data_IF_064065408154
#
_entry.id   IF_064065408154
#
_cell.length_a   1.000
_cell.length_b   1.000
_cell.length_c   1.000
_cell.angle_alpha   90.00
_cell.angle_beta   90.00
_cell.angle_gamma   90.00
#
_symmetry.space_group_name_H-M   'P 1'
#
loop_
_entity.id
_entity.type
_entity.pdbx_description
1 polymer ?
#
# COMPACT_ATOMS: atom_id res chain seq x y z
N UNK A 1 20.77 14.53 71.89
CA UNK A 1 20.62 14.43 70.43
C UNK A 1 21.68 13.66 69.91
N UNK A 2 23.01 13.99 70.44
CA UNK A 2 24.32 12.97 69.69
C UNK A 2 24.44 11.63 69.90
N UNK A 3 23.87 11.42 71.32
CA UNK A 3 24.17 10.06 71.37
C UNK A 3 23.36 9.48 71.23
N UNK A 4 21.83 9.77 70.70
CA UNK A 4 20.81 8.96 70.03
C UNK A 4 21.24 9.30 68.38
N UNK A 5 22.34 9.71 67.76
CA UNK A 5 22.69 9.82 66.21
C UNK A 5 23.40 8.73 66.48
N UNK A 6 24.57 8.49 67.23
CA UNK A 6 25.05 7.11 67.31
C UNK A 6 24.87 6.06 67.72
N UNK A 7 23.67 5.75 68.83
CA UNK A 7 22.91 4.69 69.22
C UNK A 7 21.96 4.26 67.66
N UNK A 8 21.89 4.96 66.84
CA UNK A 8 21.02 4.76 65.61
C UNK A 8 21.47 4.68 64.42
N UNK A 9 22.84 4.89 64.25
CA UNK A 9 24.11 5.45 63.44
C UNK A 9 23.48 4.50 62.33
N UNK A 10 23.84 2.69 62.57
CA UNK A 10 23.66 1.63 61.94
C UNK A 10 22.20 1.85 61.10
N UNK A 11 21.23 1.83 61.65
CA UNK A 11 19.94 2.49 61.48
C UNK A 11 19.70 3.70 59.90
N UNK A 12 20.09 4.73 60.42
CA UNK A 12 19.81 5.66 59.53
C UNK A 12 21.02 5.76 58.41
N UNK A 13 22.26 4.71 58.45
CA UNK A 13 23.16 4.31 57.38
C UNK A 13 22.27 3.41 56.86
N UNK A 14 21.27 2.31 56.99
CA UNK A 14 20.76 1.27 56.22
C UNK A 14 19.30 2.61 55.60
N UNK A 15 18.66 3.07 56.12
CA UNK A 15 18.01 3.99 55.61
C UNK A 15 18.94 4.67 54.63
N UNK A 16 19.15 5.72 54.60
CA UNK A 16 19.98 6.05 53.22
C UNK A 16 20.17 5.09 52.60
N UNK A 17 21.11 4.29 52.49
CA UNK A 17 21.56 2.91 51.38
C UNK A 17 20.16 2.64 50.83
N UNK A 18 19.08 2.32 51.57
CA UNK A 18 18.03 1.83 50.74
C UNK A 18 17.16 3.17 50.01
N UNK A 19 17.42 3.94 50.51
CA UNK A 19 16.94 5.45 49.48
C UNK A 19 17.66 5.28 48.27
N UNK A 20 19.19 5.25 48.85
CA UNK A 20 19.50 6.05 47.44
C UNK A 20 19.51 4.15 46.28
N UNK A 21 19.36 3.23 46.86
CA UNK A 21 18.77 2.04 45.85
C UNK A 21 17.89 1.93 45.52
N UNK A 22 16.26 2.53 46.10
CA UNK A 22 15.38 3.09 44.82
C UNK A 22 15.72 3.84 44.29
N UNK A 23 15.79 4.81 44.77
CA UNK A 23 16.31 6.24 43.49
C UNK A 23 16.76 5.52 42.28
N UNK A 24 17.94 5.35 42.93
CA UNK A 24 18.79 4.44 41.26
C UNK A 24 18.13 3.71 40.66
N UNK A 25 17.41 2.83 41.20
CA UNK A 25 16.47 1.50 40.53
C UNK A 25 15.57 2.78 39.51
N UNK A 26 14.90 3.58 40.48
CA UNK A 26 13.87 4.51 39.19
C UNK A 26 14.34 5.20 38.46
N UNK A 27 15.34 6.05 38.58
CA UNK A 27 16.33 6.60 37.56
C UNK A 27 16.74 5.46 36.23
N UNK A 28 17.46 4.15 36.60
CA UNK A 28 17.19 3.37 35.53
C UNK A 28 16.07 2.99 35.01
N UNK A 29 14.95 2.26 35.32
CA UNK A 29 13.65 2.46 34.97
C UNK A 29 13.10 3.57 34.16
N UNK A 30 13.24 4.27 34.56
CA UNK A 30 12.98 6.07 34.04
C UNK A 30 13.68 6.23 32.40
N UNK A 31 14.85 5.84 32.46
CA UNK A 31 15.63 6.08 31.58
C UNK A 31 15.89 4.73 30.51
N UNK A 32 15.61 3.53 31.13
CA UNK A 32 15.03 2.48 29.96
C UNK A 32 13.72 2.52 29.26
N UNK A 33 12.62 3.27 30.12
CA UNK A 33 11.30 3.83 29.50
C UNK A 33 11.38 4.60 28.41
N UNK A 34 12.07 6.19 28.55
CA UNK A 34 12.77 7.07 27.65
C UNK A 34 13.56 6.35 26.49
N UNK A 35 14.02 5.85 26.65
CA UNK A 35 14.92 4.84 25.03
C UNK A 35 13.72 3.75 24.80
N UNK A 36 12.96 3.33 24.87
CA UNK A 36 11.97 2.65 24.49
C UNK A 36 11.23 3.46 23.82
N UNK A 37 10.80 4.38 24.52
CA UNK A 37 10.04 5.83 23.71
C UNK A 37 10.70 6.09 22.91
N UNK A 38 11.71 6.72 22.77
CA UNK A 38 12.33 7.37 21.66
C UNK A 38 12.61 6.10 20.47
N UNK A 39 12.54 4.72 20.77
CA UNK A 39 13.02 3.81 20.08
C UNK A 39 11.84 3.50 19.04
N UNK A 40 10.66 3.18 19.69
CA UNK A 40 9.25 3.50 19.18
C UNK A 40 9.04 4.46 18.15
N UNK A 41 9.42 5.72 18.48
CA UNK A 41 9.17 6.71 17.61
C UNK A 41 10.06 7.26 16.38
N UNK A 42 11.29 6.61 16.82
CA UNK A 42 12.04 6.17 15.36
C UNK A 42 11.42 5.16 14.53
N UNK A 43 11.34 4.21 15.03
CA UNK A 43 10.63 2.74 13.97
C UNK A 43 9.37 3.23 13.41
N UNK A 44 8.33 4.15 13.73
CA UNK A 44 7.29 4.11 13.19
C UNK A 44 7.36 5.44 12.16
N UNK A 45 8.27 6.46 12.43
CA UNK A 45 9.16 7.70 11.70
C UNK A 45 9.56 7.10 10.75
N UNK A 46 10.77 6.49 10.96
CA UNK A 46 12.05 6.23 9.55
C UNK A 46 11.43 4.95 9.26
N UNK A 47 10.58 3.66 9.43
CA UNK A 47 10.31 2.33 8.73
C UNK A 47 8.89 2.45 8.67
N UNK A 48 7.91 2.72 9.48
CA UNK A 48 6.42 2.48 8.99
C UNK A 48 6.10 3.27 8.29
N UNK A 49 5.70 4.43 8.26
CA UNK A 49 5.36 5.48 7.73
C UNK A 49 5.62 5.15 6.63
N UNK A 50 6.90 5.65 6.30
CA UNK A 50 7.79 5.10 4.53
C UNK A 50 6.70 4.73 3.92
N UNK A 51 6.76 3.38 4.80
CA UNK A 51 6.28 1.89 4.24
C UNK A 51 4.91 2.10 3.62
N UNK A 52 4.01 2.43 4.71
CA UNK A 52 2.41 2.54 5.02
C UNK A 52 1.96 3.79 3.23
N UNK A 53 2.80 4.78 3.33
CA UNK A 53 3.04 5.43 2.29
C UNK A 53 3.37 4.82 0.73
N UNK A 54 4.29 3.75 0.83
CA UNK A 54 4.45 3.13 -0.39
C UNK A 54 3.66 2.01 -0.57
N UNK A 55 3.13 1.08 0.15
CA UNK A 55 2.10 0.40 0.03
C UNK A 55 0.87 1.09 -0.73
N UNK A 56 0.19 1.92 -0.42
CA UNK A 56 -1.06 2.80 -1.17
C UNK A 56 -0.51 3.34 -2.11
N UNK A 57 1.00 3.64 -2.71
CA UNK A 57 1.55 3.82 -4.24
C UNK A 57 1.59 2.59 -4.56
N UNK A 58 2.15 1.45 -4.15
CA UNK A 58 2.38 -0.61 -4.67
C UNK A 58 0.74 -0.50 -5.28
N UNK A 59 -0.38 -0.30 -4.25
CA UNK A 59 -1.53 -1.03 -4.70
C UNK A 59 -2.35 -0.08 -6.01
N UNK A 60 -2.04 1.23 -6.36
CA UNK A 60 -2.48 1.84 -7.42
C UNK A 60 -1.79 1.37 -8.94
N UNK A 61 -0.26 0.70 -8.53
CA UNK A 61 0.91 0.60 -9.35
C UNK A 61 0.34 -1.03 -10.01
N UNK A 62 -0.29 -1.85 -9.28
CA UNK A 62 -0.67 -3.07 -9.21
C UNK A 62 -1.73 -2.58 -10.23
N UNK A 63 -2.75 -2.23 -9.88
CA UNK A 63 -4.25 -2.09 -10.85
C UNK A 63 -4.15 -1.27 -12.05
N UNK A 64 -3.03 -0.28 -12.04
CA UNK A 64 -2.61 0.17 -13.52
C UNK A 64 -1.80 -1.01 -14.35
N UNK A 65 -1.19 -1.61 -13.48
CA UNK A 65 -0.37 -2.73 -14.25
C UNK A 65 1.31 -1.69 -14.72
N UNK A 66 1.62 -1.45 -14.06
CA UNK A 66 2.98 -0.06 -13.97
C UNK A 66 3.92 -0.55 -13.09
N UNK A 67 4.13 -1.85 -12.67
CA UNK A 67 4.65 -2.32 -11.83
C UNK A 67 5.88 -2.65 -12.21
N UNK A 68 6.32 -2.71 -12.98
CA UNK A 68 7.75 -2.63 -13.34
C UNK A 68 9.16 -1.64 -13.01
N UNK A 69 8.24 -0.69 -12.77
CA UNK A 69 9.44 0.85 -11.97
C UNK A 69 8.98 1.20 -10.81
N UNK A 70 8.31 0.11 -10.38
CA UNK A 70 7.40 0.61 -9.11
C UNK A 70 8.86 1.05 -7.87
N UNK A 71 8.91 1.78 -7.39
CA UNK A 71 10.41 2.28 -6.20
C UNK A 71 9.71 1.74 -4.83
N UNK A 72 9.99 0.35 -4.72
CA UNK A 72 9.68 -0.67 -3.28
C UNK A 72 10.70 0.08 -2.38
N UNK A 73 10.18 0.60 -1.17
CA UNK A 73 11.53 1.19 -0.45
C UNK A 73 11.82 0.28 0.82
N UNK A 74 11.18 -0.84 0.71
CA UNK A 74 11.53 -1.84 2.50
C UNK A 74 13.13 -1.94 1.78
N UNK A 75 13.66 -2.90 0.59
CA UNK A 75 14.88 -3.57 1.02
C UNK A 75 16.08 -2.25 1.09
N UNK A 76 15.70 -0.72 0.93
CA UNK A 76 16.61 0.28 1.08
C UNK A 76 16.25 0.82 2.38
N UNK A 77 15.29 0.81 2.93
CA UNK A 77 15.01 0.98 4.67
C UNK A 77 15.68 0.35 5.41
N UNK A 78 15.49 -1.36 4.87
CA UNK A 78 16.56 -2.52 5.97
C UNK A 78 17.96 -2.34 5.71
N UNK A 79 18.16 -1.52 4.76
CA UNK A 79 19.52 -1.46 4.64
C UNK A 79 20.14 -0.43 5.54
N UNK A 80 19.61 1.21 5.26
CA UNK A 80 20.00 2.10 5.95
C UNK A 80 19.58 2.23 7.17
N UNK A 81 18.70 1.30 7.30
CA UNK A 81 18.06 1.33 9.60
C UNK A 81 18.51 0.02 9.92
N UNK A 82 19.25 -0.58 9.44
CA UNK A 82 19.20 -1.97 10.02
C UNK A 82 18.76 -2.36 11.27
N UNK A 83 19.65 -1.45 12.64
CA UNK A 83 19.37 -1.58 13.81
C UNK A 83 17.75 -1.56 13.94
N UNK A 84 17.31 -0.39 13.44
CA UNK A 84 15.42 -0.11 13.62
C UNK A 84 14.27 -1.44 12.96
N UNK A 85 15.35 -2.15 11.73
CA UNK A 85 14.24 -3.15 10.41
C UNK A 85 14.89 -4.24 11.57
N UNK A 86 15.36 -4.88 12.26
CA UNK A 86 15.83 -5.77 12.84
C UNK A 86 14.74 -5.96 14.30
N UNK A 87 14.56 -4.48 14.38
CA UNK A 87 13.43 -4.75 15.89
C UNK A 87 12.03 -4.57 15.42
N UNK A 88 11.63 -4.86 14.32
CA UNK A 88 10.39 -4.83 13.87
C UNK A 88 9.92 -6.58 14.63
N UNK A 89 8.57 -6.49 14.89
CA UNK A 89 7.81 -7.58 15.36
C UNK A 89 7.81 -8.77 14.36
N UNK A 90 8.40 -10.04 14.40
CA UNK A 90 8.85 -10.81 13.71
C UNK A 90 7.74 -11.22 12.25
N UNK A 91 6.27 -10.79 12.94
CA UNK A 91 4.91 -10.87 11.55
C UNK A 91 5.15 -9.86 10.85
N UNK A 92 5.77 -8.71 10.95
CA UNK A 92 5.62 -7.26 10.12
C UNK A 92 6.51 -7.61 9.42
N UNK A 93 8.07 -7.68 10.31
CA UNK A 93 8.97 -8.22 9.10
C UNK A 93 8.69 -9.42 8.34
N UNK A 94 8.58 -10.57 8.96
CA UNK A 94 8.72 -11.53 8.00
C UNK A 94 7.54 -11.19 6.43
N UNK A 95 6.21 -10.73 7.15
CA UNK A 95 5.22 -10.23 6.04
C UNK A 95 5.84 -9.26 4.42
N UNK A 96 6.74 -8.65 5.53
CA UNK A 96 8.05 -7.48 4.24
C UNK A 96 8.61 -8.40 3.89
N UNK A 97 9.32 -9.36 4.28
CA UNK A 97 9.74 -10.63 3.34
C UNK A 97 9.02 -11.07 2.21
N UNK A 98 8.43 -11.37 2.69
CA UNK A 98 7.14 -12.10 1.93
C UNK A 98 6.92 -10.92 0.64
N UNK A 99 6.05 -9.97 1.03
CA UNK A 99 5.73 -9.19 0.25
C UNK A 99 6.67 -8.97 -0.54
N UNK A 100 7.79 -8.45 -0.51
CA UNK A 100 8.89 -8.26 -1.13
C UNK A 100 9.09 -9.22 -2.62
N UNK A 101 9.57 -10.51 -1.40
CA UNK A 101 9.65 -11.63 -2.57
C UNK A 101 8.49 -11.80 -3.79
N UNK A 102 7.13 -11.74 -3.42
CA UNK A 102 5.85 -11.79 -4.31
C UNK A 102 6.10 -10.89 -5.60
N UNK A 103 6.32 -9.51 -5.07
CA UNK A 103 6.63 -8.54 -5.43
C UNK A 103 7.76 -8.17 -7.23
N UNK A 104 8.89 -8.68 -6.45
CA UNK A 104 9.84 -8.97 -7.23
C UNK A 104 9.93 -10.33 -8.62
N UNK A 105 9.10 -11.01 -7.90
CA UNK A 105 8.57 -12.10 -8.99
C UNK A 105 7.53 -11.81 -9.79
N UNK A 106 6.65 -10.96 -9.17
CA UNK A 106 5.71 -10.21 -10.16
C UNK A 106 6.25 -9.12 -11.07
N UNK A 107 6.92 -8.33 -10.62
CA UNK A 107 7.69 -7.22 -11.50
C UNK A 107 8.75 -8.40 -12.88
N UNK A 108 9.32 -9.42 -12.42
CA UNK A 108 10.00 -10.51 -13.78
C UNK A 108 8.86 -10.49 -14.35
N UNK A 109 7.88 -11.26 -14.03
CA UNK A 109 6.62 -11.87 -14.96
C UNK A 109 5.68 -10.83 -15.47
N UNK A 110 5.41 -9.74 -15.41
CA UNK A 110 4.97 -8.82 -15.80
C UNK A 110 5.84 -7.89 -16.54
N UNK A 111 7.25 -7.91 -16.71
CA UNK A 111 8.48 -7.62 -17.59
C UNK A 111 8.33 -8.56 -19.09
N UNK A 112 8.15 -9.88 -18.80
CA UNK A 112 8.31 -10.73 -19.67
C UNK A 112 6.66 -10.77 -20.38
N UNK A 113 5.71 -10.32 -20.10
CA UNK A 113 4.17 -10.58 -20.55
C UNK A 113 3.76 -9.04 -20.90
N UNK A 114 4.33 -8.12 -20.54
CA UNK A 114 3.63 -6.68 -20.92
C UNK A 114 3.84 -6.00 -22.32
N UNK A 115 3.87 -6.63 -23.11
CA UNK A 115 4.18 -6.32 -24.24
C UNK A 115 3.34 -7.30 -24.90
N UNK A 116 2.97 -8.47 -24.62
CA UNK A 116 1.89 -9.00 -25.52
C UNK A 116 0.43 -8.74 -24.63
N UNK A 117 0.73 -8.12 -23.32
CA UNK A 117 -0.81 -7.63 -22.12
C UNK A 117 -1.18 -6.36 -23.45
N UNK A 118 0.03 -5.44 -23.38
CA UNK A 118 -0.79 -3.97 -24.26
C UNK A 118 -1.01 -5.11 -25.80
N UNK A 119 -0.30 -5.56 -26.49
CA UNK A 119 -0.71 -5.49 -27.83
C UNK A 119 -2.46 -6.50 -27.92
N UNK A 120 -2.26 -7.44 -26.73
CA UNK A 120 -4.34 -7.66 -26.77
C UNK A 120 -5.01 -6.39 -26.58
N UNK A 121 -4.83 -5.86 -25.85
CA UNK A 121 -5.73 -4.79 -25.52
C UNK A 121 -6.03 -3.79 -26.77
N UNK A 122 -4.54 -3.66 -27.38
CA UNK A 122 -4.51 -2.54 -28.32
C UNK A 122 -5.52 -3.14 -29.58
N UNK A 123 -4.71 -4.14 -29.72
CA UNK A 123 -5.76 -5.11 -30.45
C UNK A 123 -7.48 -4.76 -30.57
N UNK A 124 -7.89 -5.35 -29.20
CA UNK A 124 -9.46 -5.47 -28.92
C UNK A 124 -9.81 -3.89 -29.26
N UNK A 125 -9.68 -2.87 -28.40
CA UNK A 125 -9.40 -1.54 -28.78
C UNK A 125 -9.78 -1.25 -30.09
N UNK A 126 -8.91 -1.32 -31.18
CA UNK A 126 -8.86 -1.12 -32.55
C UNK A 126 -10.13 -1.79 -33.18
N UNK A 127 -10.87 -2.63 -32.93
CA UNK A 127 -12.01 -3.12 -33.19
C UNK A 127 -13.07 -2.48 -33.34
N UNK A 128 -13.20 -1.83 -31.94
CA UNK A 128 -14.06 -0.30 -32.13
C UNK A 128 -13.61 0.57 -32.69
N UNK A 129 -12.39 1.00 -32.19
CA UNK A 129 -11.73 2.50 -32.52
C UNK A 129 -10.48 2.07 -33.74
N UNK A 130 -10.79 2.13 -34.64
CA UNK A 130 -9.73 1.62 -35.73
C UNK A 130 -8.77 2.69 -36.07
N UNK A 131 -8.99 4.01 -36.15
CA UNK A 131 -8.37 5.49 -36.00
C UNK A 131 -7.36 6.01 -34.60
N UNK A 132 -7.38 4.35 -33.92
CA UNK A 132 -6.29 4.71 -33.04
C UNK A 132 -4.62 4.85 -33.63
N UNK A 133 -4.53 6.11 -33.16
CA UNK A 133 -3.04 6.34 -33.92
C UNK A 133 -2.01 5.55 -32.86
N UNK A 134 -0.64 5.88 -32.93
CA UNK A 134 0.50 5.14 -32.73
C UNK A 134 0.57 5.75 -30.98
N UNK A 135 -0.06 6.15 -30.72
CA UNK A 135 -0.01 6.57 -28.80
C UNK A 135 -1.07 6.05 -27.94
N UNK A 136 -0.14 4.29 -27.89
CA UNK A 136 -0.20 3.25 -27.07
C UNK A 136 -1.50 2.37 -26.61
N UNK A 137 -1.46 1.82 -25.35
CA UNK A 137 -2.37 1.26 -25.01
C UNK A 137 -3.03 1.56 -24.76
N UNK A 138 -3.17 2.72 -24.02
CA UNK A 138 -3.83 3.44 -22.79
C UNK A 138 -4.87 4.56 -23.12
N UNK A 139 -5.80 4.49 -24.34
CA UNK A 139 -6.59 5.47 -25.08
C UNK A 139 -7.76 5.30 -24.50
N UNK A 140 -8.72 4.30 -24.61
CA UNK A 140 -10.21 4.31 -24.09
C UNK A 140 -10.36 4.37 -22.63
N UNK A 141 -10.70 4.97 -21.70
CA UNK A 141 -11.23 5.25 -20.39
C UNK A 141 -12.40 6.46 -20.14
N UNK A 142 -12.58 6.80 -19.26
CA UNK A 142 -14.17 7.25 -19.04
C UNK A 142 -13.26 8.33 -18.03
N UNK A 143 -13.90 9.51 -18.31
CA UNK A 143 -13.19 10.49 -17.71
C UNK A 143 -14.49 11.64 -16.62
N UNK A 144 -14.40 11.36 -15.54
CA UNK A 144 -15.90 12.53 -15.30
C UNK A 144 -15.61 12.67 -13.71
N UNK A 145 -16.69 12.85 -13.27
CA UNK A 145 -16.81 13.45 -11.95
C UNK A 145 -17.89 12.74 -11.38
N UNK A 146 -17.44 11.94 -9.54
CA UNK A 146 -18.04 11.59 -9.02
C UNK A 146 -18.16 11.84 -7.74
N UNK A 147 -19.35 12.53 -7.02
CA UNK A 147 -19.47 13.22 -6.01
C UNK A 147 -18.42 14.47 -5.79
N UNK A 148 -18.12 14.85 -7.28
CA UNK A 148 -17.36 16.55 -7.10
C UNK A 148 -16.20 16.14 -7.44
N UNK A 149 -15.78 14.61 -6.74
CA UNK A 149 -14.09 14.61 -7.26
C UNK A 149 -13.68 14.08 -8.47
N UNK A 150 -12.94 14.56 -9.46
CA UNK A 150 -12.74 14.15 -10.91
C UNK A 150 -12.00 12.35 -10.83
N UNK A 151 -12.68 11.72 -11.63
CA UNK A 151 -12.06 10.56 -11.81
C UNK A 151 -11.53 10.25 -12.75
N UNK A 152 -10.71 9.30 -13.45
CA UNK A 152 -10.66 8.07 -14.73
C UNK A 152 -10.06 6.88 -14.12
N UNK A 153 -11.39 6.32 -14.60
CA UNK A 153 -11.48 4.92 -15.26
C UNK A 153 -11.01 3.99 -16.29
N UNK A 154 -10.12 3.40 -16.09
CA UNK A 154 -9.34 2.59 -17.34
C UNK A 154 -9.77 1.89 -17.65
N UNK A 155 -9.47 0.99 -19.07
CA UNK A 155 -9.85 -0.49 -19.00
C UNK A 155 -8.97 -1.42 -18.31
N UNK A 156 -7.68 -1.14 -17.91
CA UNK A 156 -6.77 -1.45 -17.32
C UNK A 156 -7.57 -2.11 -15.60
N UNK A 157 -7.96 -1.05 -14.71
CA UNK A 157 -8.47 -0.79 -14.08
C UNK A 157 -9.87 -2.05 -13.88
N UNK A 158 -10.61 -2.09 -14.91
CA UNK A 158 -11.70 -2.39 -14.60
C UNK A 158 -10.91 -4.35 -15.23
N UNK A 159 -10.15 -4.38 -16.26
CA UNK A 159 -9.71 -5.59 -16.07
C UNK A 159 -8.94 -6.19 -15.00
N UNK A 160 -8.27 -5.38 -14.01
CA UNK A 160 -7.64 -6.16 -13.03
C UNK A 160 -8.72 -6.16 -11.63
N UNK A 161 -9.84 -6.06 -11.93
CA UNK A 161 -10.64 -5.88 -11.00
C UNK A 161 -11.58 -7.25 -11.37
N UNK A 162 -11.61 -7.49 -12.43
CA UNK A 162 -12.20 -8.44 -13.34
C UNK A 162 -13.95 -8.00 -13.43
N UNK A 163 -14.27 -5.92 -13.36
CA UNK A 163 -15.39 -5.77 -13.14
C UNK A 163 -16.04 -5.01 -14.23
N UNK A 164 -17.48 -5.01 -14.37
CA UNK A 164 -18.11 -4.05 -15.46
C UNK A 164 -17.57 -2.39 -14.59
N UNK A 165 -18.00 -1.54 -15.80
CA UNK A 165 -18.20 -0.21 -15.28
C UNK A 165 -18.81 -0.03 -14.25
N UNK A 166 -20.12 -0.40 -14.58
CA UNK A 166 -21.15 -0.28 -13.05
C UNK A 166 -20.34 -0.56 -12.23
N UNK A 167 -20.49 -2.01 -12.24
CA UNK A 167 -19.56 -2.66 -10.67
C UNK A 167 -18.76 -2.18 -10.28
N UNK A 168 -17.08 -1.38 -10.82
CA UNK A 168 -16.79 -0.53 -10.60
C UNK A 168 -16.61 0.99 -10.39
N UNK A 169 -18.07 1.17 -10.89
CA UNK A 169 -18.39 2.58 -10.01
C UNK A 169 -19.52 2.42 -8.70
N UNK A 170 -19.98 1.32 -8.09
CA UNK A 170 -21.15 1.22 -7.27
C UNK A 170 -19.66 0.62 -6.08
N UNK A 171 -18.25 -0.05 -6.17
CA UNK A 171 -17.63 -0.21 -5.53
C UNK A 171 -16.82 0.93 -5.49
N UNK A 172 -16.66 1.96 -6.29
CA UNK A 172 -15.80 3.21 -5.97
C UNK A 172 -16.61 3.83 -4.87
N UNK A 173 -18.25 4.26 -5.05
CA UNK A 173 -18.64 5.19 -4.09
C UNK A 173 -18.84 4.05 -2.51
N UNK A 174 -18.97 2.91 -2.78
CA UNK A 174 -19.16 2.49 -1.41
C UNK A 174 -17.87 2.22 -0.61
N UNK A 175 -16.70 2.56 -1.18
CA UNK A 175 -15.18 2.78 -0.17
C UNK A 175 -14.91 3.93 0.01
N UNK A 176 -16.00 4.73 -0.65
CA UNK A 176 -15.58 6.68 -0.54
C UNK A 176 -16.68 7.06 -0.41
N UNK A 177 -16.81 6.72 1.42
CA UNK A 177 -18.02 7.23 1.96
C UNK A 177 -18.62 8.58 2.11
N UNK A 178 -17.95 9.68 1.98
CA UNK A 178 -17.50 10.98 2.23
C UNK A 178 -18.08 11.64 1.00
N UNK A 179 -18.11 11.20 -0.01
CA UNK A 179 -18.51 11.54 -1.14
C UNK A 179 -20.07 12.43 -1.69
N UNK A 180 -19.82 13.66 -1.75
CA UNK A 180 -21.40 14.79 -1.08
C UNK A 180 -22.38 14.24 -1.76
N UNK A 181 -21.87 13.48 -3.00
CA UNK A 181 -23.17 13.14 -4.23
C UNK A 181 -22.96 12.06 -4.58
N UNK A 182 -23.79 10.66 -4.88
CA UNK A 182 -23.02 9.76 -6.00
C UNK A 182 -23.61 9.78 -7.38
N UNK A 183 -23.98 11.04 -7.95
CA UNK A 183 -23.90 11.09 -9.32
C UNK A 183 -22.77 11.34 -9.87
N UNK A 184 -23.29 10.71 -11.31
CA UNK A 184 -21.65 10.55 -12.25
C UNK A 184 -21.78 10.94 -13.48
N UNK A 185 -21.45 12.38 -13.52
CA UNK A 185 -21.58 12.73 -15.14
C UNK A 185 -20.26 12.80 -15.57
N UNK A 186 -19.69 12.31 -16.75
CA UNK A 186 -18.26 12.15 -17.37
C UNK A 186 -18.47 11.68 -19.17
N UNK A 187 -17.71 11.18 -19.66
CA UNK A 187 -17.48 11.57 -21.00
C UNK A 187 -16.38 9.98 -21.20
N UNK A 188 -16.99 9.29 -22.49
CA UNK A 188 -16.10 7.72 -22.34
C UNK A 188 -14.83 8.67 -23.52
N UNK A 189 -13.89 8.72 -23.39
CA UNK A 189 -13.09 9.61 -24.12
C UNK A 189 -12.02 8.61 -24.81
N UNK A 190 -11.84 9.05 -26.32
CA UNK A 190 -10.28 8.29 -27.22
C UNK A 190 -9.09 9.50 -26.94
N UNK A 191 -8.41 9.77 -26.60
CA UNK A 191 -7.89 10.74 -26.97
C UNK A 191 -6.99 10.47 -28.44
N UNK A 192 -7.04 12.05 -28.86
CA UNK A 192 -6.49 12.38 -29.72
C UNK A 192 -7.24 12.30 -31.55
N UNK A 193 -8.52 11.65 -30.81
CA UNK A 193 -9.58 11.21 -31.78
C UNK A 193 -11.06 12.09 -31.73
N UNK A 194 -11.32 12.21 -33.12
CA UNK A 194 -13.33 12.65 -32.82
C UNK A 194 -13.90 11.27 -32.50
N UNK A 195 -13.88 10.40 -32.56
CA UNK A 195 -14.41 9.30 -32.03
C UNK A 195 -15.20 9.53 -30.74
N UNK A 196 -16.46 9.47 -30.72
CA UNK A 196 -17.21 9.63 -29.55
C UNK A 196 -17.94 8.16 -29.04
N UNK A 197 -17.36 7.17 -28.23
CA UNK A 197 -17.66 6.14 -27.10
C UNK A 197 -19.21 6.33 -26.35
N UNK A 198 -20.04 5.61 -26.50
CA UNK A 198 -20.69 5.27 -25.02
C UNK A 198 -20.56 4.01 -24.31
N UNK A 199 -21.17 4.29 -23.26
CA UNK A 199 -20.82 2.82 -22.51
C UNK A 199 -21.20 1.76 -22.80
N UNK A 200 -21.94 1.41 -24.04
CA UNK A 200 -22.49 -0.19 -24.41
C UNK A 200 -20.65 -0.13 -24.96
N UNK A 201 -20.61 0.68 -26.03
CA UNK A 201 -18.91 0.53 -26.69
C UNK A 201 -17.76 0.15 -25.85
N UNK A 202 -18.05 1.07 -24.45
CA UNK A 202 -17.04 0.92 -23.56
C UNK A 202 -16.72 -0.79 -23.28
N UNK A 203 -17.89 -1.19 -22.28
CA UNK A 203 -18.30 -2.46 -22.29
C UNK A 203 -18.15 -3.40 -23.29
N UNK A 204 -18.34 -3.12 -24.18
CA UNK A 204 -18.22 -4.37 -25.38
C UNK A 204 -16.50 -4.19 -25.44
N UNK A 205 -15.85 -3.68 -25.20
CA UNK A 205 -14.28 -3.59 -25.15
C UNK A 205 -13.63 -4.06 -24.19
N UNK A 206 -14.11 -3.63 -23.18
CA UNK A 206 -13.78 -4.11 -21.82
C UNK A 206 -14.09 -5.90 -21.91
N UNK A 207 -15.46 -6.47 -22.10
CA UNK A 207 -15.31 -7.69 -22.18
C UNK A 207 -14.49 -8.55 -23.57
N UNK A 208 -14.40 -7.64 -24.37
CA UNK A 208 -13.09 -8.60 -25.25
C UNK A 208 -11.95 -8.66 -24.69
N UNK A 209 -11.53 -7.65 -24.21
CA UNK A 209 -10.04 -7.54 -23.81
C UNK A 209 -10.12 -9.04 -22.53
N UNK A 210 -11.41 -8.91 -22.08
CA UNK A 210 -11.24 -9.92 -20.94
C UNK A 210 -11.32 -11.28 -21.21
N UNK A 211 -12.02 -11.35 -22.19
CA UNK A 211 -12.22 -12.81 -23.01
C UNK A 211 -10.88 -13.23 -23.88
N UNK A 212 -10.47 -11.97 -24.21
CA UNK A 212 -9.21 -12.26 -25.06
C UNK A 212 -7.58 -12.61 -23.78
N UNK A 213 -8.26 -12.34 -23.07
CA UNK A 213 -7.22 -12.42 -21.89
C UNK A 213 -7.16 -13.47 -20.80
N UNK A 214 -8.41 -14.24 -20.71
CA UNK A 214 -8.90 -15.21 -20.45
C UNK A 214 -8.78 -16.34 -21.25
N UNK A 215 -8.57 -16.33 -22.18
CA UNK A 215 -7.74 -17.44 -23.23
C UNK A 215 -6.28 -17.40 -23.48
N UNK A 216 -5.82 -16.47 -22.94
CA UNK A 216 -4.03 -16.54 -22.77
C UNK A 216 -3.93 -17.00 -21.29
N UNK A 217 -3.66 -18.27 -20.59
CA UNK A 217 -3.29 -19.13 -20.03
C UNK A 217 -2.16 -17.89 -18.88
N UNK A 218 -0.73 -17.18 -19.94
CA UNK A 218 0.23 -16.40 -18.86
C UNK A 218 -0.60 -15.37 -18.25
N UNK A 219 -1.07 -14.68 -19.62
CA UNK A 219 -1.86 -13.19 -19.02
C UNK A 219 -3.05 -13.62 -18.08
N UNK A 220 -3.44 -14.53 -17.90
CA UNK A 220 -4.68 -14.85 -16.98
C UNK A 220 -3.95 -15.03 -15.59
N UNK A 221 -2.29 -16.03 -15.45
CA UNK A 221 -1.70 -16.00 -14.40
C UNK A 221 -1.05 -14.85 -14.10
N UNK A 222 -0.60 -13.88 -15.10
CA UNK A 222 -0.43 -12.52 -15.05
C UNK A 222 -1.88 -11.46 -13.89
N UNK A 223 -2.58 -11.91 -14.07
CA UNK A 223 -4.09 -11.08 -13.38
C UNK A 223 -4.21 -11.56 -12.35
N UNK A 224 -4.19 -13.11 -12.02
CA UNK A 224 -4.20 -13.47 -11.18
C UNK A 224 -3.03 -13.33 -9.39
N UNK A 225 -2.00 -13.22 -10.41
CA UNK A 225 -0.61 -12.87 -9.46
C UNK A 225 -0.91 -11.49 -9.43
N UNK A 226 -1.58 -10.79 -9.68
CA UNK A 226 -1.69 -9.36 -9.56
C UNK A 226 -2.48 -8.84 -8.13
N UNK A 227 -3.35 -9.44 -8.22
CA UNK A 227 -4.84 -9.69 -7.52
C UNK A 227 -4.33 -10.31 -6.46
N UNK A 228 -3.63 -11.59 -6.14
CA UNK A 228 -3.23 -11.88 -4.89
C UNK A 228 -1.89 -11.11 -4.65
N UNK A 229 -0.92 -10.87 -5.32
CA UNK A 229 -0.31 -9.30 -4.47
C UNK A 229 -0.75 -8.32 -3.92
N UNK A 230 -1.57 -7.73 -4.27
CA UNK A 230 -2.51 -6.59 -4.15
C UNK A 230 -3.31 -7.09 -2.55
N UNK A 231 -3.63 -8.15 -2.63
CA UNK A 231 -4.41 -9.08 -1.34
C UNK A 231 -3.25 -8.82 0.13
N UNK A 232 -1.99 -9.64 -0.41
CA UNK A 232 -0.91 -9.60 0.38
C UNK A 232 -0.41 -8.23 0.76
N UNK A 233 -0.81 -6.87 0.10
CA UNK A 233 -0.23 -5.95 0.35
C UNK A 233 -1.11 -5.24 1.35
N UNK A 234 -2.65 -5.28 1.09
CA UNK A 234 -3.48 -5.10 2.48
C UNK A 234 -3.29 -5.05 3.67
N UNK A 235 -2.78 -6.70 3.93
CA UNK A 235 -2.57 -7.49 4.80
C UNK A 235 -1.53 -6.96 5.24
N UNK A 236 -0.28 -6.59 5.25
CA UNK A 236 0.74 -6.51 5.34
C UNK A 236 0.73 -4.84 6.09
N UNK A 237 0.22 -4.32 5.08
CA UNK A 237 -0.34 -2.18 4.85
C UNK A 237 -1.15 -2.17 6.43
N UNK A 238 -2.14 -3.03 6.70
CA UNK A 238 -3.23 -3.17 7.64
C UNK A 238 -2.83 -3.53 9.08
N UNK A 239 -1.77 -4.87 8.98
CA UNK A 239 -0.95 -5.43 10.40
C UNK A 239 0.03 -4.10 10.60
N UNK A 240 1.14 -3.67 9.84
CA UNK A 240 1.81 -2.78 10.01
C UNK A 240 0.69 -1.20 10.80
N UNK A 241 -0.21 -0.85 10.19
CA UNK A 241 -1.21 0.08 10.55
C UNK A 241 -1.64 0.05 12.09
N UNK A 242 -1.92 -1.26 12.22
CA UNK A 242 -2.57 -1.52 13.64
C UNK A 242 -1.01 -1.30 14.70
N UNK A 243 0.20 -1.66 14.28
CA UNK A 243 1.15 -1.76 15.06
C UNK A 243 1.59 -0.58 15.46
N UNK A 244 1.12 0.51 14.69
CA UNK A 244 1.68 2.04 14.28
C UNK A 244 0.59 2.71 15.35
N UNK A 245 -0.93 2.17 15.39
CA UNK A 245 -1.73 2.92 16.36
C UNK A 245 -0.96 2.50 17.82
N UNK A 246 -1.20 1.11 17.87
CA UNK A 246 -0.83 0.91 19.30
C UNK A 246 0.50 1.49 19.82
N UNK A 247 1.71 1.56 19.15
CA UNK A 247 3.22 1.70 19.69
C UNK A 247 2.99 3.79 19.83
N UNK A 248 1.79 4.32 19.07
CA UNK A 248 1.54 5.48 19.08
C UNK A 248 0.86 5.72 20.32
N UNK A 249 -0.14 4.95 20.77
CA UNK A 249 -0.70 4.65 22.03
C UNK A 249 0.32 4.31 23.18
N UNK A 250 1.33 3.99 23.15
CA UNK A 250 1.94 3.64 24.51
C UNK A 250 2.60 4.88 24.63
N UNK A 251 2.87 5.39 23.68
CA UNK A 251 4.17 6.96 23.83
C UNK A 251 3.31 8.19 24.24
N UNK A 252 2.02 8.04 23.93
CA UNK A 252 1.01 8.94 24.49
C UNK A 252 0.70 8.96 26.14
#
# INVERSE_FOLDING_TARGET
>A
MVQWLNNNQGFVMSLLTACYVFFTLWIILGNRKERRTHLDRELVNRICNPLIGDFKRTKLYIEDFRISDLPWKWESLKNKERYLSYRLPKRIFDGLEDFTSKLRRHQNLYRGLQGRLLETIEKEEKKKVPQLGSEGVWSVHFDGRIGGESCKITLLQLLFWNETFDQYKERLIRDNPILPNRKIDGDFMVPNTSTKLNKRDFEEINTSIKRAIGEDRELQQLINEGGTLYENAEVVENTLNKFVKRTLKKIS
#
